data_IF_121787635050
#
_entry.id   IF_121787635050
#
_cell.length_a   1.000
_cell.length_b   1.000
_cell.length_c   1.000
_cell.angle_alpha   90.00
_cell.angle_beta   90.00
_cell.angle_gamma   90.00
#
_symmetry.space_group_name_H-M   'P 1'
#
loop_
_entity.id
_entity.type
_entity.pdbx_description
1 polymer ?
#
# COMPACT_ATOMS: atom_id res chain seq x y z
N UNK A 1 37.31 -26.36 -49.86
CA UNK A 1 36.39 -26.77 -48.37
C UNK A 1 35.46 -26.06 -48.73
N UNK A 2 34.56 -26.62 -48.24
CA UNK A 2 32.59 -25.97 -48.73
C UNK A 2 32.22 -24.38 -48.56
N UNK A 3 31.73 -24.07 -49.51
CA UNK A 3 30.03 -23.21 -49.77
C UNK A 3 29.29 -24.08 -48.22
N UNK A 4 28.67 -22.98 -47.80
CA UNK A 4 27.40 -23.24 -46.97
C UNK A 4 26.49 -21.43 -47.62
N UNK A 5 25.81 -21.69 -47.81
CA UNK A 5 24.67 -20.07 -48.08
C UNK A 5 23.77 -20.13 -47.27
N UNK A 6 23.02 -19.27 -46.18
CA UNK A 6 21.62 -18.85 -46.46
C UNK A 6 20.83 -19.55 -45.65
N UNK A 7 19.62 -19.39 -45.33
CA UNK A 7 19.54 -17.77 -44.73
C UNK A 7 18.58 -18.10 -43.02
N UNK A 8 18.29 -16.44 -42.62
CA UNK A 8 17.63 -16.70 -41.66
C UNK A 8 15.83 -15.90 -42.22
N UNK A 9 15.55 -16.65 -40.69
CA UNK A 9 13.69 -16.51 -41.82
C UNK A 9 13.47 -15.23 -40.73
N UNK A 10 13.17 -14.31 -41.24
CA UNK A 10 12.58 -12.75 -40.91
C UNK A 10 11.06 -12.94 -41.09
N UNK A 11 10.58 -12.40 -39.50
CA UNK A 11 8.96 -12.03 -39.27
C UNK A 11 7.71 -11.75 -40.16
N UNK A 12 6.75 -12.44 -40.15
CA UNK A 12 5.04 -11.30 -40.44
C UNK A 12 4.47 -11.69 -39.31
N UNK A 13 4.44 -10.78 -38.45
CA UNK A 13 3.02 -10.54 -37.92
C UNK A 13 1.98 -9.59 -38.16
N UNK A 14 1.56 -10.14 -38.64
CA UNK A 14 0.10 -9.72 -39.02
C UNK A 14 -0.73 -8.65 -38.04
N UNK A 15 -0.72 -7.61 -37.90
CA UNK A 15 -1.74 -6.76 -36.31
C UNK A 15 -2.97 -6.80 -37.33
N UNK A 16 -4.34 -7.17 -36.68
CA UNK A 16 -5.15 -6.88 -36.72
C UNK A 16 -5.70 -5.60 -36.56
N UNK A 17 -6.49 -4.74 -37.78
CA UNK A 17 -6.56 -3.22 -37.58
C UNK A 17 -8.15 -3.43 -37.09
N UNK A 18 -8.27 -2.30 -36.22
CA UNK A 18 -9.41 -1.68 -35.66
C UNK A 18 -10.67 -0.80 -36.13
N UNK A 19 -11.64 -1.47 -37.07
CA UNK A 19 -12.73 -0.09 -36.90
C UNK A 19 -14.15 -0.57 -36.03
N UNK A 20 -14.52 0.17 -35.14
CA UNK A 20 -15.43 0.50 -34.87
C UNK A 20 -17.23 -0.11 -35.09
N UNK A 21 -18.05 0.14 -34.11
CA UNK A 21 -19.20 0.08 -33.94
C UNK A 21 -20.45 -0.34 -34.78
N UNK A 22 -21.34 -0.71 -33.78
CA UNK A 22 -22.74 -0.17 -33.71
C UNK A 22 -23.41 -1.48 -33.30
N UNK A 23 -24.48 -0.87 -32.52
CA UNK A 23 -25.79 -1.15 -31.82
C UNK A 23 -27.04 -1.87 -32.60
N UNK A 24 -27.33 -3.25 -32.84
CA UNK A 24 -29.16 -3.24 -32.43
C UNK A 24 -28.97 -4.65 -33.28
N UNK A 25 -30.25 -5.38 -32.26
CA UNK A 25 -31.08 -6.41 -33.00
C UNK A 25 -30.35 -8.04 -33.22
N UNK A 26 -30.51 -8.80 -32.60
CA UNK A 26 -31.71 -10.05 -32.67
C UNK A 26 -30.98 -11.50 -33.91
N UNK A 27 -30.08 -11.39 -33.77
CA UNK A 27 -29.46 -12.95 -33.68
C UNK A 27 -29.24 -14.07 -33.13
N UNK A 28 -29.67 -15.19 -33.03
CA UNK A 28 -29.06 -16.37 -31.98
C UNK A 28 -28.24 -16.40 -31.67
N UNK A 29 -27.41 -16.57 -30.63
CA UNK A 29 -26.09 -16.80 -30.03
C UNK A 29 -25.65 -17.86 -30.72
N UNK A 30 -24.34 -17.80 -31.22
CA UNK A 30 -23.53 -18.86 -31.61
C UNK A 30 -23.36 -19.87 -30.36
N UNK A 31 -23.52 -20.85 -30.61
CA UNK A 31 -23.21 -22.12 -29.38
C UNK A 31 -22.03 -21.53 -28.34
N UNK A 32 -21.01 -21.26 -29.17
CA UNK A 32 -19.86 -20.56 -28.63
C UNK A 32 -19.53 -19.98 -27.44
N UNK A 33 -20.88 -18.78 -27.79
CA UNK A 33 -21.23 -17.64 -26.65
C UNK A 33 -21.18 -17.88 -25.50
N UNK A 34 -22.35 -18.75 -25.72
CA UNK A 34 -22.62 -19.53 -24.41
C UNK A 34 -21.76 -20.31 -23.83
N UNK A 35 -20.73 -20.97 -24.17
CA UNK A 35 -19.48 -21.95 -23.61
C UNK A 35 -18.59 -20.76 -23.10
N UNK A 36 -18.54 -19.73 -23.66
CA UNK A 36 -17.49 -18.76 -23.61
C UNK A 36 -18.04 -18.14 -22.10
N UNK A 37 -19.42 -17.73 -21.65
CA UNK A 37 -19.89 -16.81 -21.02
C UNK A 37 -19.70 -17.81 -19.71
N UNK A 38 -20.06 -19.22 -19.72
CA UNK A 38 -20.18 -20.36 -18.69
C UNK A 38 -18.70 -20.35 -18.10
N UNK A 39 -17.52 -20.18 -19.20
CA UNK A 39 -16.58 -20.72 -18.86
C UNK A 39 -15.60 -19.25 -17.96
N UNK A 40 -16.14 -18.09 -17.76
CA UNK A 40 -16.03 -16.84 -17.48
C UNK A 40 -16.79 -16.74 -16.35
N UNK A 41 -18.04 -17.09 -16.12
CA UNK A 41 -18.75 -17.56 -14.74
C UNK A 41 -18.16 -18.51 -13.71
N UNK A 42 -17.20 -19.39 -14.09
CA UNK A 42 -16.72 -20.19 -14.10
C UNK A 42 -15.48 -20.13 -13.21
N UNK A 43 -14.97 -19.00 -14.10
CA UNK A 43 -13.39 -18.31 -13.78
C UNK A 43 -13.57 -17.14 -12.42
N UNK A 44 -14.68 -16.66 -12.68
CA UNK A 44 -14.96 -15.70 -11.39
C UNK A 44 -15.63 -16.07 -10.44
N UNK A 45 -16.36 -17.79 -10.14
CA UNK A 45 -17.13 -18.27 -9.05
C UNK A 45 -18.29 -17.68 -9.61
N UNK A 46 -19.14 -16.99 -10.18
CA UNK A 46 -20.16 -16.23 -9.68
C UNK A 46 -21.07 -17.16 -10.35
N UNK A 47 -21.91 -18.34 -9.53
CA UNK A 47 -23.21 -18.61 -9.63
C UNK A 47 -24.30 -17.59 -9.47
N UNK A 48 -25.16 -18.02 -10.90
CA UNK A 48 -26.43 -17.31 -10.41
C UNK A 48 -27.23 -17.14 -8.86
N UNK A 49 -27.32 -16.51 -8.04
CA UNK A 49 -28.53 -16.70 -7.04
C UNK A 49 -29.60 -15.84 -7.38
N UNK A 50 -30.22 -16.52 -8.46
CA UNK A 50 -31.42 -16.08 -8.82
C UNK A 50 -32.52 -17.80 -9.61
N UNK A 51 -32.48 -18.55 -8.79
CA UNK A 51 -33.61 -19.43 -9.08
C UNK A 51 -33.62 -20.00 -7.63
N UNK A 52 -33.98 -19.21 -6.93
CA UNK A 52 -34.88 -20.65 -5.38
C UNK A 52 -36.35 -20.84 -5.79
N UNK A 53 -36.66 -21.83 -5.72
CA UNK A 53 -38.04 -22.55 -4.93
C UNK A 53 -37.92 -23.83 -5.27
N UNK A 54 -37.51 -24.53 -4.66
CA UNK A 54 -38.57 -26.37 -4.86
C UNK A 54 -37.54 -27.30 -5.69
N UNK A 55 -36.49 -27.41 -5.23
CA UNK A 55 -36.39 -29.08 -4.84
C UNK A 55 -35.16 -29.58 -3.89
N UNK A 56 -35.51 -30.14 -3.30
CA UNK A 56 -34.96 -31.04 -1.67
C UNK A 56 -33.54 -31.10 -2.42
N UNK A 57 -32.77 -31.24 -1.37
CA UNK A 57 -31.24 -32.40 -1.24
C UNK A 57 -31.97 -33.92 -1.74
N UNK A 58 -31.28 -34.00 -2.92
CA UNK A 58 -31.16 -35.03 -3.32
C UNK A 58 -29.46 -35.79 -3.63
N UNK A 59 -29.00 -36.21 -2.89
CA UNK A 59 -27.67 -37.15 -2.87
C UNK A 59 -28.47 -38.34 -3.75
N UNK A 60 -28.40 -38.89 -5.01
CA UNK A 60 -28.63 -39.76 -5.21
C UNK A 60 -27.14 -40.06 -6.31
N UNK A 61 -26.41 -40.56 -5.69
CA UNK A 61 -26.07 -41.86 -5.28
C UNK A 61 -27.10 -43.06 -6.18
N UNK A 62 -26.84 -43.36 -7.36
CA UNK A 62 -27.19 -44.10 -7.97
C UNK A 62 -26.96 -45.76 -7.82
N UNK A 63 -27.85 -45.93 -6.63
CA UNK A 63 -27.57 -47.39 -5.97
C UNK A 63 -28.23 -48.62 -7.26
N UNK A 64 -27.62 -48.65 -7.96
CA UNK A 64 -28.10 -50.11 -8.83
C UNK A 64 -28.04 -51.10 -7.87
N UNK A 65 -29.14 -51.47 -8.19
CA UNK A 65 -29.68 -52.76 -6.98
C UNK A 65 -29.39 -53.73 -7.96
N UNK A 66 -28.34 -54.33 -7.78
CA UNK A 66 -28.30 -56.11 -7.80
C UNK A 66 -27.44 -56.54 -6.89
N UNK A 67 -28.09 -57.19 -5.76
CA UNK A 67 -27.72 -58.06 -5.40
C UNK A 67 -26.88 -59.73 -6.35
N UNK A 68 -26.37 -60.75 -5.85
CA UNK A 68 -25.99 -60.52 -4.40
C UNK A 68 -24.51 -60.68 -4.21
N UNK A 69 -24.23 -60.56 -2.89
CA UNK A 69 -22.88 -60.16 -1.52
C UNK A 69 -22.52 -61.58 -2.03
N UNK A 70 -21.75 -61.90 -2.73
CA UNK A 70 -20.87 -63.22 -2.46
C UNK A 70 -19.37 -62.66 -3.19
N UNK A 71 -19.54 -62.39 -4.54
CA UNK A 71 -18.08 -61.63 -5.05
C UNK A 71 -17.10 -60.73 -4.57
N UNK A 72 -17.80 -59.68 -2.76
CA UNK A 72 -16.56 -59.03 -2.67
C UNK A 72 -16.03 -59.63 -1.36
N UNK A 73 -16.42 -60.83 -1.23
CA UNK A 73 -15.22 -61.05 0.52
C UNK A 73 -14.08 -61.96 -0.38
N UNK A 74 -14.59 -62.44 -2.07
CA UNK A 74 -13.10 -63.00 -2.47
C UNK A 74 -12.47 -62.19 -2.69
N UNK A 75 -12.61 -60.89 -3.14
CA UNK A 75 -11.47 -60.12 -3.32
C UNK A 75 -10.86 -59.34 -2.06
N UNK A 76 -11.56 -59.58 -1.13
CA UNK A 76 -10.62 -59.24 -0.16
C UNK A 76 -9.73 -59.82 0.50
N UNK A 77 -9.74 -60.99 0.51
CA UNK A 77 -9.30 -62.17 0.79
C UNK A 77 -7.77 -62.29 -0.07
N UNK A 78 -7.59 -61.68 -1.24
CA UNK A 78 -6.35 -61.60 -2.13
C UNK A 78 -5.53 -60.50 -1.86
N UNK A 79 -6.20 -59.35 -1.39
CA UNK A 79 -5.20 -57.74 -0.85
C UNK A 79 -5.12 -58.19 0.57
N UNK A 80 -5.28 -59.28 1.38
CA UNK A 80 -4.79 -59.29 2.87
C UNK A 80 -3.70 -59.01 3.13
N UNK A 81 -3.27 -58.59 4.28
CA UNK A 81 -2.02 -58.28 4.85
C UNK A 81 -1.22 -59.74 4.85
N UNK A 82 -1.96 -60.67 5.29
CA UNK A 82 -1.73 -62.42 6.05
C UNK A 82 -1.72 -63.28 4.66
N UNK A 83 -1.67 -62.27 3.18
CA UNK A 83 -1.72 -63.61 2.12
C UNK A 83 -0.63 -63.98 1.54
N UNK A 84 -1.12 -65.17 1.99
CA UNK A 84 0.50 -66.30 1.04
C UNK A 84 0.17 -67.03 -0.42
N UNK A 85 0.87 -65.89 -0.92
CA UNK A 85 1.13 -66.35 -2.87
C UNK A 85 1.72 -67.51 -3.11
N UNK A 86 2.16 -68.09 -2.08
CA UNK A 86 2.83 -69.87 -2.75
C UNK A 86 1.53 -70.84 -2.08
N UNK A 87 1.36 -70.43 -0.87
CA UNK A 87 -0.27 -71.29 -0.35
C UNK A 87 -0.80 -71.27 -1.36
N UNK A 88 -1.56 -70.56 -1.38
CA UNK A 88 -2.54 -70.33 -2.67
C UNK A 88 -2.35 -70.44 -3.85
N UNK A 89 -1.20 -70.56 -5.30
CA UNK A 89 -1.09 -70.97 -5.82
C UNK A 89 -0.81 -72.29 -5.86
N UNK A 90 -0.56 -73.06 -4.82
CA UNK A 90 -0.26 -74.68 -4.56
C UNK A 90 -2.06 -75.20 -4.05
N UNK A 91 -2.53 -74.21 -3.02
CA UNK A 91 -4.16 -75.23 -3.46
C UNK A 91 -4.72 -74.85 -4.98
N UNK A 92 -4.29 -74.14 -5.93
CA UNK A 92 -5.16 -74.27 -7.15
C UNK A 92 -4.57 -75.05 -7.73
N UNK A 93 -3.00 -75.29 -7.69
CA UNK A 93 -2.63 -76.15 -8.51
C UNK A 93 -3.64 -77.78 -8.19
N UNK A 94 -3.61 -77.97 -6.42
CA UNK A 94 -4.14 -79.19 -6.28
C UNK A 94 -5.68 -79.27 -6.62
N UNK A 95 -5.73 -78.48 -6.64
CA UNK A 95 -7.57 -78.59 -6.58
C UNK A 95 -8.33 -78.32 -7.99
N UNK A 96 -7.58 -77.53 -8.71
CA UNK A 96 -8.23 -76.96 -10.56
C UNK A 96 -7.63 -77.49 -11.31
N UNK A 97 -8.22 -77.91 -12.32
CA UNK A 97 -7.44 -78.34 -13.78
C UNK A 97 -7.20 -77.43 -14.44
N UNK A 98 -6.55 -77.52 -15.54
CA UNK A 98 -5.11 -76.85 -16.34
C UNK A 98 -6.29 -75.53 -16.95
N UNK A 99 -7.69 -75.59 -17.37
CA UNK A 99 -8.15 -74.88 -18.03
C UNK A 99 -8.99 -73.97 -16.83
N UNK A 100 -9.05 -74.16 -15.37
CA UNK A 100 -9.17 -73.10 -14.77
C UNK A 100 -8.31 -72.80 -14.26
N UNK A 101 -6.98 -72.74 -14.29
CA UNK A 101 -5.90 -72.30 -13.79
C UNK A 101 -5.42 -71.02 -14.78
N UNK A 102 -5.81 -71.63 -16.25
CA UNK A 102 -5.77 -69.74 -16.99
C UNK A 102 -6.55 -69.12 -16.93
N UNK A 103 -8.00 -69.59 -16.61
CA UNK A 103 -9.07 -68.76 -17.01
C UNK A 103 -8.29 -67.74 -15.41
N UNK A 104 -8.15 -68.32 -13.99
CA UNK A 104 -8.06 -67.38 -12.96
C UNK A 104 -6.36 -66.40 -13.09
N UNK A 105 -5.62 -67.01 -13.96
CA UNK A 105 -4.64 -66.06 -14.50
C UNK A 105 -5.18 -65.16 -15.46
N UNK A 106 -6.06 -65.36 -16.34
CA UNK A 106 -6.70 -63.99 -17.63
C UNK A 106 -7.58 -63.32 -16.11
N UNK A 107 -8.25 -63.39 -15.34
CA UNK A 107 -9.23 -63.01 -14.97
C UNK A 107 -8.45 -62.11 -13.43
N UNK A 108 -6.94 -62.43 -13.10
CA UNK A 108 -6.39 -61.33 -12.47
C UNK A 108 -5.20 -60.10 -13.40
N UNK A 109 -4.86 -60.90 -14.26
CA UNK A 109 -4.13 -60.27 -15.29
C UNK A 109 -5.48 -59.02 -15.16
N UNK A 110 -6.44 -58.94 -16.06
CA UNK A 110 -7.54 -58.56 -16.55
C UNK A 110 -8.01 -57.04 -15.31
N UNK A 111 -8.07 -57.73 -14.12
CA UNK A 111 -8.09 -57.06 -12.57
C UNK A 111 -7.19 -56.04 -12.38
N UNK A 112 -6.23 -56.78 -12.67
CA UNK A 112 -4.74 -56.03 -12.57
C UNK A 112 -4.61 -54.76 -13.55
N UNK A 113 -4.77 -54.82 -14.14
CA UNK A 113 -4.61 -54.14 -15.66
C UNK A 113 -5.96 -52.97 -16.02
N UNK A 114 -7.05 -53.46 -15.23
CA UNK A 114 -8.01 -52.41 -14.98
C UNK A 114 -7.84 -51.49 -13.68
N UNK A 115 -7.32 -52.32 -12.71
CA UNK A 115 -6.89 -51.03 -11.52
C UNK A 115 -5.58 -49.82 -12.03
N UNK A 116 -4.73 -50.40 -12.81
CA UNK A 116 -3.72 -49.86 -12.72
C UNK A 116 -3.72 -49.19 -13.86
N UNK A 117 -4.51 -49.51 -15.08
CA UNK A 117 -5.18 -48.16 -16.00
C UNK A 117 -6.30 -47.14 -15.29
N UNK A 118 -7.32 -47.35 -14.14
CA UNK A 118 -8.06 -46.63 -13.43
C UNK A 118 -7.35 -45.72 -12.42
N UNK A 119 -6.22 -45.97 -11.92
CA UNK A 119 -5.17 -45.35 -11.36
C UNK A 119 -4.53 -44.40 -11.22
N UNK A 120 -3.94 -44.85 -12.95
CA UNK A 120 -3.28 -44.64 -13.83
C UNK A 120 -3.58 -43.48 -14.91
N UNK A 121 -4.91 -43.54 -14.92
CA UNK A 121 -5.91 -42.62 -15.71
C UNK A 121 -6.48 -41.15 -14.66
N UNK A 122 -6.73 -41.88 -13.25
CA UNK A 122 -6.96 -40.56 -12.16
C UNK A 122 -6.03 -40.19 -11.79
N UNK A 123 -4.32 -40.46 -12.07
CA UNK A 123 -3.37 -39.41 -11.53
C UNK A 123 -3.39 -38.76 -12.89
N UNK A 124 -3.48 -39.12 -13.91
CA UNK A 124 -3.20 -38.23 -15.28
C UNK A 124 -4.26 -37.04 -15.40
N UNK A 125 -5.73 -37.77 -15.08
CA UNK A 125 -6.45 -36.45 -15.04
C UNK A 125 -6.67 -35.71 -13.71
N UNK A 126 -6.37 -35.84 -12.67
CA UNK A 126 -6.31 -35.07 -11.71
C UNK A 126 -5.37 -34.45 -11.46
N UNK A 127 -4.24 -34.44 -11.49
CA UNK A 127 -2.64 -33.96 -11.29
C UNK A 127 -2.69 -32.73 -12.45
N UNK A 128 -2.77 -33.23 -13.60
CA UNK A 128 -2.37 -32.33 -14.95
C UNK A 128 -2.80 -31.24 -14.65
N UNK A 129 -4.32 -30.68 -14.32
CA UNK A 129 -4.53 -29.20 -14.56
C UNK A 129 -4.00 -28.75 -13.14
N UNK A 130 -3.69 -29.76 -11.93
CA UNK A 130 -3.25 -28.72 -10.75
C UNK A 130 -1.57 -28.42 -11.17
N UNK A 131 -0.83 -29.07 -12.28
CA UNK A 131 0.48 -29.08 -12.21
C UNK A 131 0.61 -28.00 -13.63
N UNK A 132 -0.16 -27.59 -14.42
CA UNK A 132 -0.74 -26.32 -15.38
C UNK A 132 -0.59 -25.36 -14.97
N UNK A 133 -1.90 -25.34 -14.00
CA UNK A 133 -2.27 -24.19 -13.03
C UNK A 133 -1.03 -23.54 -12.37
N UNK A 134 0.21 -24.60 -11.48
CA UNK A 134 0.94 -24.05 -10.73
C UNK A 134 1.80 -23.54 -11.88
N UNK A 135 2.40 -23.59 -12.67
CA UNK A 135 3.06 -23.26 -13.78
C UNK A 135 2.42 -21.86 -14.29
N UNK A 136 1.48 -22.00 -14.16
CA UNK A 136 0.60 -20.68 -14.79
C UNK A 136 1.03 -19.52 -13.94
N UNK A 137 1.09 -20.00 -12.69
CA UNK A 137 0.55 -19.18 -11.22
C UNK A 137 2.17 -18.23 -10.95
N UNK A 138 3.22 -19.53 -11.02
CA UNK A 138 4.74 -19.22 -10.77
C UNK A 138 4.83 -18.41 -12.24
N UNK A 139 4.09 -18.26 -13.14
CA UNK A 139 4.64 -17.15 -14.68
C UNK A 139 4.36 -16.03 -14.12
N UNK A 140 2.99 -15.56 -13.58
CA UNK A 140 2.36 -14.60 -13.62
C UNK A 140 3.20 -13.88 -12.74
N UNK A 141 3.76 -14.61 -11.29
CA UNK A 141 4.51 -13.92 -10.00
C UNK A 141 5.69 -13.38 -11.01
N UNK A 142 5.98 -14.21 -11.88
CA UNK A 142 7.55 -14.12 -12.12
C UNK A 142 7.50 -12.49 -12.87
N UNK A 143 6.42 -12.41 -14.27
CA UNK A 143 6.24 -11.59 -14.93
C UNK A 143 5.60 -10.04 -13.79
N UNK A 144 5.12 -10.51 -12.64
CA UNK A 144 4.85 -9.30 -11.85
C UNK A 144 5.83 -8.94 -10.93
N UNK A 145 6.95 -9.34 -10.66
CA UNK A 145 7.97 -8.97 -10.20
C UNK A 145 8.97 -8.54 -10.66
N UNK A 146 9.31 -9.29 -11.98
CA UNK A 146 10.09 -8.52 -13.07
C UNK A 146 9.10 -7.10 -13.55
N UNK A 147 8.39 -6.71 -13.44
CA UNK A 147 7.84 -5.99 -14.31
C UNK A 147 7.36 -4.40 -12.94
N UNK A 148 7.77 -5.06 -11.85
CA UNK A 148 7.82 -4.23 -10.70
C UNK A 148 8.82 -4.07 -11.08
N UNK A 149 9.85 -4.53 -10.94
CA UNK A 149 11.84 -4.15 -10.64
C UNK A 149 11.78 -3.02 -12.01
N UNK A 150 11.20 -3.56 -12.72
CA UNK A 150 11.57 -3.10 -14.77
C UNK A 150 11.02 -1.01 -13.97
N UNK A 151 9.92 -1.22 -13.29
CA UNK A 151 9.08 -0.14 -13.08
C UNK A 151 9.94 0.77 -12.33
N UNK A 152 10.22 0.02 -10.95
CA UNK A 152 11.33 0.90 -10.34
C UNK A 152 12.34 1.46 -11.08
N UNK A 153 13.03 0.41 -11.56
CA UNK A 153 14.30 0.59 -12.35
C UNK A 153 14.22 2.08 -13.64
N UNK A 154 12.94 1.97 -13.59
CA UNK A 154 12.81 3.09 -14.41
C UNK A 154 12.42 4.33 -13.67
N UNK A 155 11.94 4.59 -12.97
CA UNK A 155 11.29 5.26 -12.28
C UNK A 155 12.94 6.14 -11.57
N UNK A 156 13.90 5.32 -10.95
CA UNK A 156 14.83 5.66 -10.47
C UNK A 156 16.11 6.03 -11.97
N UNK A 157 16.05 5.89 -13.02
CA UNK A 157 16.58 6.17 -14.41
C UNK A 157 15.66 7.81 -14.37
N UNK A 158 14.60 7.60 -14.46
CA UNK A 158 13.64 8.85 -15.09
C UNK A 158 13.93 9.82 -13.84
N UNK A 159 14.42 9.87 -12.12
CA UNK A 159 14.58 10.67 -11.14
C UNK A 159 15.87 10.97 -11.57
N UNK A 160 16.82 10.20 -11.90
CA UNK A 160 18.56 10.53 -12.07
C UNK A 160 18.68 10.94 -13.42
N UNK A 161 17.58 10.89 -14.29
CA UNK A 161 18.07 12.04 -15.72
C UNK A 161 17.07 12.98 -15.20
N UNK A 162 16.70 13.21 -14.57
CA UNK A 162 15.51 14.61 -14.08
C UNK A 162 16.60 15.35 -12.87
N UNK A 163 17.26 15.04 -12.18
CA UNK A 163 18.03 15.21 -11.15
C UNK A 163 19.49 15.78 -11.84
N UNK A 164 19.74 14.74 -12.98
CA UNK A 164 21.53 15.30 -14.13
C UNK A 164 21.35 16.90 -14.23
N UNK A 165 20.26 17.59 -14.72
CA UNK A 165 20.19 18.96 -15.28
C UNK A 165 20.28 19.69 -13.87
N UNK A 166 20.04 19.15 -12.88
CA UNK A 166 19.99 20.32 -11.42
C UNK A 166 21.40 20.28 -11.01
N UNK A 167 22.35 18.81 -11.17
CA UNK A 167 23.40 19.18 -11.17
C UNK A 167 24.54 20.25 -11.79
N UNK A 168 24.34 20.55 -12.85
CA UNK A 168 25.19 22.14 -13.63
C UNK A 168 24.66 22.83 -12.93
N UNK A 169 23.28 23.47 -12.41
CA UNK A 169 22.82 24.58 -11.82
C UNK A 169 23.30 24.33 -10.19
N UNK A 170 23.32 23.18 -9.31
CA UNK A 170 24.40 23.52 -8.49
C UNK A 170 26.04 24.07 -8.69
N UNK A 171 26.56 23.63 -10.11
CA UNK A 171 28.12 23.94 -9.98
C UNK A 171 28.15 25.78 -10.66
N UNK A 172 26.70 26.16 -11.31
CA UNK A 172 26.64 27.95 -11.01
C UNK A 172 26.42 28.60 -10.08
N UNK A 173 25.39 28.10 -9.32
CA UNK A 173 24.98 28.34 -7.91
C UNK A 173 26.40 28.80 -7.05
N UNK A 174 27.00 27.63 -6.30
CA UNK A 174 28.33 28.52 -5.98
C UNK A 174 29.50 29.37 -5.97
N UNK A 175 29.27 29.13 -7.37
CA UNK A 175 30.62 30.22 -7.86
C UNK A 175 29.82 31.54 -8.24
N UNK A 176 28.04 31.64 -8.05
CA UNK A 176 27.47 32.83 -7.86
C UNK A 176 27.16 33.22 -6.79
N UNK A 177 27.36 32.67 -5.99
CA UNK A 177 27.39 32.63 -4.59
C UNK A 177 28.26 33.40 -3.90
N UNK A 178 29.42 32.68 -3.89
CA UNK A 178 31.25 32.99 -3.67
C UNK A 178 31.12 34.55 -4.35
N UNK A 179 30.58 34.90 -5.46
CA UNK A 179 30.83 36.62 -6.24
C UNK A 179 29.91 37.14 -5.32
N UNK A 180 28.81 36.77 -4.81
CA UNK A 180 27.55 38.00 -4.18
C UNK A 180 27.99 38.00 -3.03
N UNK A 181 28.93 36.59 -2.28
CA UNK A 181 29.01 37.12 -0.77
C UNK A 181 30.40 38.00 -0.61
N UNK A 182 31.38 38.32 -2.22
CA UNK A 182 32.53 38.90 -2.05
C UNK A 182 32.15 40.53 -2.14
N UNK A 183 31.22 40.37 -3.40
CA UNK A 183 30.64 41.58 -3.54
C UNK A 183 29.91 42.15 -2.15
N UNK A 184 29.09 41.50 -1.39
CA UNK A 184 28.66 41.85 -0.60
C UNK A 184 29.83 42.47 0.76
N UNK A 185 30.93 41.51 0.42
CA UNK A 185 31.89 42.07 1.94
C UNK A 185 32.93 43.62 1.51
N UNK A 186 32.99 43.42 -0.05
CA UNK A 186 33.29 44.56 -0.70
C UNK A 186 32.44 45.78 -0.05
N UNK A 187 31.21 45.88 -0.30
CA UNK A 187 29.94 46.68 -0.25
C UNK A 187 29.92 47.00 1.84
N UNK A 188 30.33 45.96 2.31
CA UNK A 188 30.04 45.97 3.95
C UNK A 188 31.64 46.58 4.32
N UNK A 189 32.61 46.27 3.79
CA UNK A 189 33.85 47.06 4.09
C UNK A 189 34.46 48.58 3.66
N UNK A 190 32.90 48.64 2.72
CA UNK A 190 33.29 50.36 2.14
C UNK A 190 32.26 50.97 2.64
N UNK A 191 31.29 50.35 3.27
CA UNK A 191 30.21 51.11 4.02
C UNK A 191 30.77 51.12 5.72
N UNK A 192 31.46 50.25 6.10
CA UNK A 192 32.46 50.46 7.33
C UNK A 192 33.00 51.56 7.50
N UNK A 193 33.96 51.59 6.48
CA UNK A 193 34.85 52.71 5.93
C UNK A 193 34.56 53.80 6.29
N UNK A 194 33.07 53.84 5.34
CA UNK A 194 32.01 55.23 5.56
C UNK A 194 31.83 55.77 6.77
N UNK A 195 31.39 54.54 7.64
CA UNK A 195 30.83 54.22 8.91
C UNK A 195 31.67 54.61 10.08
N UNK A 196 32.76 54.22 9.65
CA UNK A 196 33.80 54.66 10.99
C UNK A 196 34.54 56.07 10.98
N UNK A 197 33.47 56.66 11.58
CA UNK A 197 33.53 57.93 12.54
C UNK A 197 33.03 57.23 13.49
N UNK A 198 33.62 57.94 15.01
CA UNK A 198 33.61 57.15 16.09
C UNK A 198 32.16 57.19 17.12
N UNK A 199 32.20 56.55 17.61
CA UNK A 199 32.07 56.45 19.14
C UNK A 199 30.46 56.55 19.49
N UNK A 200 30.32 55.02 20.08
CA UNK A 200 28.69 55.14 20.89
C UNK A 200 28.68 52.99 21.40
N UNK A 201 28.26 52.98 22.53
CA UNK A 201 27.83 51.64 22.61
C UNK A 201 26.93 51.11 22.23
N UNK A 202 26.40 49.93 22.49
CA UNK A 202 24.87 48.99 23.14
C UNK A 202 24.46 48.57 21.74
N UNK A 203 24.43 47.29 21.96
CA UNK A 203 23.10 46.06 21.44
C UNK A 203 23.07 46.24 20.09
N UNK A 204 23.97 45.40 18.79
CA UNK A 204 23.48 44.85 17.82
C UNK A 204 22.35 43.01 18.31
N UNK A 205 21.50 43.71 18.18
CA UNK A 205 19.93 42.48 18.04
C UNK A 205 20.42 42.12 16.66
N UNK A 206 20.62 40.97 16.39
CA UNK A 206 20.37 40.21 15.33
C UNK A 206 19.39 39.92 14.70
N UNK A 207 18.17 40.58 13.59
CA UNK A 207 16.98 40.23 13.15
C UNK A 207 17.64 39.81 12.07
N UNK A 208 17.68 38.01 12.10
CA UNK A 208 17.62 37.87 10.43
C UNK A 208 16.57 38.08 9.64
N UNK A 209 17.42 37.69 8.60
CA UNK A 209 16.53 38.67 7.07
C UNK A 209 15.13 37.92 6.58
N UNK A 210 14.53 39.23 5.93
CA UNK A 210 12.83 38.64 5.82
C UNK A 210 12.84 38.05 4.29
N UNK A 211 12.99 36.77 4.14
CA UNK A 211 12.55 36.23 3.02
C UNK A 211 10.91 36.60 1.92
N UNK A 212 10.76 37.22 0.98
CA UNK A 212 9.43 37.23 0.06
C UNK A 212 8.70 37.19 1.14
N UNK A 213 7.76 37.67 1.62
CA UNK A 213 6.74 37.80 2.33
C UNK A 213 5.43 38.60 2.11
N UNK A 214 4.37 38.30 1.43
CA UNK A 214 3.32 38.67 0.71
C UNK A 214 2.29 39.39 1.97
N UNK A 215 1.89 40.73 1.41
CA UNK A 215 1.40 41.49 2.44
C UNK A 215 0.71 40.85 3.65
N UNK A 216 -0.03 39.72 3.73
CA UNK A 216 -0.77 38.87 4.14
C UNK A 216 0.25 38.50 5.47
N UNK A 217 1.55 38.30 5.16
CA UNK A 217 2.20 38.08 6.41
C UNK A 217 2.53 38.81 7.34
N UNK A 218 2.85 40.28 6.75
CA UNK A 218 3.31 41.03 7.69
C UNK A 218 2.11 41.06 8.51
N UNK A 219 1.09 41.57 8.02
CA UNK A 219 -0.24 41.38 9.10
C UNK A 219 -0.70 40.46 9.83
N UNK A 220 -0.26 39.32 9.90
CA UNK A 220 -0.60 38.17 11.03
C UNK A 220 0.60 38.10 11.85
N UNK A 221 1.63 38.96 11.60
CA UNK A 221 2.90 39.62 12.20
C UNK A 221 2.76 40.30 13.02
N UNK A 222 1.96 41.17 13.00
CA UNK A 222 1.41 42.55 13.93
C UNK A 222 0.04 41.75 14.65
N UNK A 223 -0.57 40.95 14.02
CA UNK A 223 -1.49 40.40 15.01
C UNK A 223 -1.20 39.41 16.04
N UNK A 224 0.32 38.36 15.47
CA UNK A 224 0.63 37.87 16.71
C UNK A 224 1.78 38.73 17.84
N UNK A 225 2.29 39.91 17.17
CA UNK A 225 2.59 40.82 18.23
C UNK A 225 1.90 41.31 19.12
N UNK A 226 0.34 41.81 18.80
CA UNK A 226 -0.26 42.18 19.77
C UNK A 226 -1.20 41.27 20.83
N UNK A 227 -1.18 40.21 20.02
CA UNK A 227 -1.69 39.49 21.21
C UNK A 227 -0.29 38.65 22.00
N UNK A 228 0.89 38.36 21.66
CA UNK A 228 2.18 38.52 22.64
C UNK A 228 2.13 39.66 23.18
N UNK A 229 2.04 41.16 23.00
CA UNK A 229 1.86 42.13 24.14
C UNK A 229 0.76 41.91 25.01
N UNK A 230 -0.06 41.55 24.56
CA UNK A 230 -1.53 40.88 25.61
C UNK A 230 -1.27 40.21 26.84
N UNK A 231 -0.23 38.75 26.17
CA UNK A 231 0.31 37.99 27.40
C UNK A 231 1.44 38.22 28.14
N UNK A 232 1.91 39.21 27.66
CA UNK A 232 3.27 39.89 28.54
C UNK A 232 2.82 40.31 29.59
N UNK A 233 1.11 41.14 29.45
CA UNK A 233 0.70 42.18 30.69
C UNK A 233 0.99 41.73 32.27
N UNK A 234 0.83 40.14 32.46
CA UNK A 234 1.19 39.98 34.34
C UNK A 234 2.46 40.33 34.30
N UNK A 235 3.72 40.13 33.76
CA UNK A 235 5.23 40.70 33.80
C UNK A 235 5.17 42.11 33.90
N UNK A 236 4.22 42.71 32.71
CA UNK A 236 4.88 44.10 32.57
C UNK A 236 3.87 44.73 33.98
N UNK A 237 2.57 44.22 34.19
CA UNK A 237 1.89 44.87 35.46
C UNK A 237 2.93 44.41 36.98
N UNK A 238 3.39 43.22 37.27
CA UNK A 238 4.29 43.33 37.98
C UNK A 238 5.65 44.11 38.27
N UNK A 239 6.24 44.19 36.68
CA UNK A 239 7.44 45.05 37.01
C UNK A 239 7.01 46.62 36.98
N UNK A 240 5.77 47.03 36.69
CA UNK A 240 5.60 48.76 37.22
C UNK A 240 5.13 48.61 38.62
N UNK A 241 4.74 47.28 39.14
CA UNK A 241 4.62 47.82 40.26
C UNK A 241 5.76 47.49 41.77
N UNK A 242 7.13 46.87 40.85
CA UNK A 242 8.41 46.87 41.69
C UNK A 242 8.79 48.26 41.45
N UNK A 243 8.40 48.97 40.82
CA UNK A 243 9.00 50.06 40.21
C UNK A 243 7.58 51.55 40.95
N UNK A 244 7.06 51.26 41.82
CA UNK A 244 5.57 51.61 42.53
C UNK A 244 4.64 52.82 41.19
N UNK A 245 5.00 52.39 40.03
CA UNK A 245 4.36 53.31 39.09
C UNK A 245 2.60 52.73 38.98
N UNK A 246 2.07 52.97 39.73
CA UNK A 246 0.96 52.27 40.03
C UNK A 246 -0.32 53.12 39.18
N UNK A 247 -0.18 54.72 38.73
CA UNK A 247 -1.34 55.24 37.71
C UNK A 247 -0.11 54.38 36.17
N UNK A 248 0.49 54.61 36.20
CA UNK A 248 0.55 53.49 34.78
C UNK A 248 0.23 51.87 34.48
N UNK A 249 0.44 51.54 35.67
CA UNK A 249 -0.06 49.74 35.45
C UNK A 249 -1.73 49.79 35.37
N UNK A 250 -2.57 50.70 35.93
CA UNK A 250 -3.91 51.40 36.20
C UNK A 250 -4.00 51.66 34.10
N UNK A 251 -3.62 52.06 33.40
CA UNK A 251 -3.33 52.79 32.00
C UNK A 251 -3.26 51.63 31.09
N UNK A 252 -2.20 50.72 31.99
CA UNK A 252 -2.06 49.17 30.77
C UNK A 252 -3.28 48.63 30.98
N UNK A 253 -3.15 48.30 32.41
CA UNK A 253 -4.56 47.61 32.35
C UNK A 253 -5.93 47.86 31.72
N UNK A 254 -5.98 49.21 32.12
CA UNK A 254 -7.49 49.63 31.23
C UNK A 254 -7.70 49.18 29.79
N UNK A 255 -6.40 49.57 28.80
CA UNK A 255 -6.21 49.28 27.64
C UNK A 255 -6.42 47.64 27.02
N UNK A 256 -5.59 46.55 27.92
CA UNK A 256 -5.62 45.34 28.43
C UNK A 256 -7.08 44.73 28.54
N UNK A 257 -8.00 44.89 29.29
CA UNK A 257 -9.11 44.45 29.80
C UNK A 257 -9.99 44.89 28.80
N UNK A 258 -9.80 45.88 27.95
CA UNK A 258 -11.10 46.39 26.76
C UNK A 258 -10.68 45.61 25.54
N UNK A 259 -9.30 45.26 25.65
CA UNK A 259 -8.49 44.24 24.27
C UNK A 259 -9.46 42.67 24.88
N UNK A 260 -9.29 42.12 25.86
CA UNK A 260 -9.90 41.15 26.60
C UNK A 260 -11.45 41.11 26.51
N UNK A 261 -11.94 42.17 26.74
CA UNK A 261 -13.13 41.84 26.44
C UNK A 261 -14.06 41.55 25.51
N UNK A 262 -12.95 42.28 24.36
CA UNK A 262 -13.42 41.94 22.91
C UNK A 262 -12.73 40.74 22.80
N UNK A 263 -12.28 40.11 23.34
CA UNK A 263 -11.42 38.49 22.88
C UNK A 263 -12.83 37.43 23.64
N UNK A 264 -13.45 37.63 24.16
CA UNK A 264 -14.01 37.08 25.61
C UNK A 264 -14.34 35.40 25.16
N UNK A 265 -14.43 35.33 23.88
CA UNK A 265 -15.07 33.96 23.18
C UNK A 265 -13.37 33.30 23.41
N UNK A 266 -12.60 33.34 23.02
CA UNK A 266 -11.06 32.94 23.18
C UNK A 266 -10.96 31.90 24.49
N UNK A 267 -10.77 30.53 24.30
CA UNK A 267 -10.40 30.02 25.54
C UNK A 267 -8.89 30.81 26.19
N UNK A 268 -8.72 30.83 27.16
CA UNK A 268 -7.83 31.20 28.30
C UNK A 268 -7.65 32.75 28.87
N UNK A 269 -8.56 32.86 27.38
CA UNK A 269 -9.13 35.19 28.12
C UNK A 269 -9.29 35.14 29.97
N UNK A 270 -10.16 34.13 30.44
CA UNK A 270 -10.89 34.33 31.36
C UNK A 270 -9.40 34.45 32.79
N UNK A 271 -8.66 33.65 32.33
CA UNK A 271 -7.29 33.18 33.40
C UNK A 271 -6.69 34.01 33.37
N UNK A 272 -6.26 34.57 31.89
CA UNK A 272 -5.47 35.78 31.79
C UNK A 272 -5.93 37.43 32.78
N UNK A 273 -7.27 37.20 32.72
CA UNK A 273 -8.17 38.58 33.17
C UNK A 273 -7.87 38.45 34.72
N UNK A 274 -7.96 36.91 35.27
CA UNK A 274 -8.49 36.39 36.99
C UNK A 274 -6.81 36.64 37.05
N UNK A 275 -5.90 36.38 36.98
CA UNK A 275 -4.41 36.95 36.75
C UNK A 275 -3.96 38.17 36.83
N UNK A 276 -4.60 38.72 36.21
CA UNK A 276 -4.32 40.29 36.23
C UNK A 276 -5.40 41.12 37.41
N UNK A 277 -6.39 41.07 37.27
CA UNK A 277 -6.82 41.31 38.58
C UNK A 277 -6.74 41.11 39.54
N UNK A 278 -5.86 39.69 40.40
CA UNK A 278 -5.09 39.37 41.44
C UNK A 278 -4.16 40.60 41.57
N UNK A 279 -3.25 40.71 40.72
CA UNK A 279 -1.87 41.48 40.50
C UNK A 279 -2.79 42.97 40.64
N UNK A 280 -3.62 43.23 40.70
CA UNK A 280 -4.28 45.09 40.53
C UNK A 280 -4.94 45.19 41.98
N UNK A 281 -5.31 43.93 42.39
CA UNK A 281 -6.31 43.96 43.86
C UNK A 281 -4.92 43.74 45.28
N UNK A 282 -3.81 43.75 44.60
CA UNK A 282 -2.75 43.50 45.37
C UNK A 282 -2.31 45.38 45.15
N UNK A 283 -2.00 46.22 44.49
CA UNK A 283 -2.00 47.59 44.47
C UNK A 283 -3.16 47.96 46.09
N UNK A 284 -4.58 47.62 45.72
CA UNK A 284 -5.47 48.22 46.21
C UNK A 284 -5.34 48.12 47.86
N UNK A 285 -5.12 46.98 48.27
CA UNK A 285 -4.81 46.76 49.35
C UNK A 285 -3.08 45.87 49.74
N UNK A 286 -2.68 47.10 50.15
CA UNK A 286 -1.27 47.32 50.24
C UNK A 286 -1.09 46.17 51.82
N UNK A 287 -0.13 45.25 51.64
CA UNK A 287 0.03 44.33 52.66
C UNK A 287 0.38 45.21 54.18
N UNK A 288 -0.09 44.82 55.31
CA UNK A 288 0.62 45.70 56.01
C UNK A 288 1.42 45.30 56.77
N UNK A 289 2.89 46.21 55.92
CA UNK A 289 3.93 45.96 56.90
C UNK A 289 4.09 45.72 58.47
N UNK A 290 4.04 44.30 58.63
CA UNK A 290 4.60 43.75 59.90
C UNK A 290 5.42 44.22 60.65
N UNK A 291 5.62 45.15 62.15
CA UNK A 291 6.53 45.43 62.68
C UNK A 291 7.64 44.47 62.75
#
# INVERSE_FOLDING_TARGET
MSTIASPRPSSSIRSPSSTRTSIDTAARPPANSRRNRAALRDYYGIKSASKGADTKISEESSRTELGPDVEAETLSELDSETFDAEAYVNTILATRGLSEVLKTEADLLSRTYTILCNLFWRIIINCRPEIRNLDSDRKSLVYDNYSKLLAATSTIRRMRTNMDPLAPTTHTLSPAISHIAETAASISSSAHASVAHPAGLGIQVRIDEPGHQSGSDKDRQKERATVLWVLDTPRRLNALLAERRTKEAQEDWAEVSRLLQKWGKVNGVGELRTACENIMDAIQDPPEAGS
#
